data_IF_623995131675
#
_entry.id   IF_623995131675
#
_cell.length_a   1.000
_cell.length_b   1.000
_cell.length_c   1.000
_cell.angle_alpha   90.00
_cell.angle_beta   90.00
_cell.angle_gamma   90.00
#
_symmetry.space_group_name_H-M   'P 1'
#
loop_
_entity.id
_entity.type
_entity.pdbx_description
1 polymer ?
#
# COMPACT_ATOMS: atom_id res chain seq x y z
N UNK A 1 -69.72 37.47 -54.69
CA UNK A 1 -70.87 36.64 -53.91
C UNK A 1 -70.40 37.12 -52.27
N UNK A 2 -70.66 38.17 -51.84
CA UNK A 2 -71.53 37.84 -50.96
C UNK A 2 -71.16 37.79 -49.18
N UNK A 3 -70.25 38.66 -48.76
CA UNK A 3 -71.17 39.46 -47.36
C UNK A 3 -70.99 37.92 -46.14
N UNK A 4 -71.31 38.13 -45.06
CA UNK A 4 -71.43 38.84 -43.72
C UNK A 4 -70.62 39.15 -42.90
N UNK A 5 -69.98 39.94 -42.03
CA UNK A 5 -69.88 40.49 -40.63
C UNK A 5 -69.70 40.00 -39.43
N UNK A 6 -67.79 40.51 -38.94
CA UNK A 6 -67.92 41.07 -37.76
C UNK A 6 -68.61 40.53 -36.46
N UNK A 7 -67.62 39.84 -35.73
CA UNK A 7 -67.89 40.61 -33.99
C UNK A 7 -66.23 40.32 -33.46
N UNK A 8 -65.85 41.17 -32.51
CA UNK A 8 -64.55 41.03 -32.15
C UNK A 8 -64.44 41.06 -30.59
N UNK A 9 -63.15 41.01 -29.93
CA UNK A 9 -63.27 40.85 -28.53
C UNK A 9 -63.87 39.87 -27.54
N UNK A 10 -62.62 39.86 -26.78
CA UNK A 10 -63.35 38.56 -25.56
C UNK A 10 -62.16 37.95 -25.42
N UNK A 11 -61.05 38.24 -24.57
CA UNK A 11 -59.48 37.35 -24.19
C UNK A 11 -60.26 36.47 -22.60
N UNK A 12 -59.81 35.51 -23.22
CA UNK A 12 -58.49 35.16 -21.52
C UNK A 12 -59.26 34.17 -20.73
N UNK A 13 -58.91 32.64 -20.60
CA UNK A 13 -58.63 31.81 -19.31
C UNK A 13 -59.79 30.52 -19.08
N UNK A 14 -58.96 29.64 -19.08
CA UNK A 14 -58.33 28.88 -18.31
C UNK A 14 -58.92 26.94 -18.79
N UNK A 15 -57.72 26.50 -17.87
CA UNK A 15 -57.35 24.84 -18.05
C UNK A 15 -57.33 23.85 -19.47
N UNK A 16 -56.14 23.78 -19.96
CA UNK A 16 -55.59 22.58 -19.68
C UNK A 16 -55.84 21.61 -20.21
N UNK A 17 -55.16 20.47 -21.13
CA UNK A 17 -54.27 19.44 -20.39
C UNK A 17 -54.23 18.95 -21.95
N UNK A 18 -53.16 18.23 -22.41
CA UNK A 18 -52.76 16.97 -22.72
C UNK A 18 -52.48 16.71 -24.45
N UNK A 19 -51.52 16.97 -24.95
CA UNK A 19 -50.80 16.28 -26.10
C UNK A 19 -49.65 16.47 -25.97
N UNK A 20 -48.51 14.91 -25.75
CA UNK A 20 -47.05 14.81 -25.56
C UNK A 20 -46.64 15.22 -26.75
N UNK A 21 -45.66 16.64 -26.67
CA UNK A 21 -44.54 16.89 -27.46
C UNK A 21 -43.45 16.03 -27.31
N UNK A 22 -43.08 15.11 -28.08
CA UNK A 22 -41.82 14.45 -28.44
C UNK A 22 -40.89 14.66 -29.94
N UNK A 23 -40.15 15.86 -29.36
CA UNK A 23 -39.32 16.20 -30.28
C UNK A 23 -38.10 16.51 -29.57
N UNK A 24 -36.53 15.41 -29.83
CA UNK A 24 -35.77 15.12 -30.22
C UNK A 24 -34.75 16.24 -29.66
N UNK A 25 -34.40 16.80 -28.37
CA UNK A 25 -33.01 17.53 -28.20
C UNK A 25 -31.99 16.00 -28.06
N UNK A 26 -30.93 16.16 -29.41
CA UNK A 26 -29.42 15.36 -29.15
C UNK A 26 -28.84 16.15 -28.66
N UNK A 27 -29.16 16.74 -27.45
CA UNK A 27 -27.26 17.07 -26.35
C UNK A 27 -26.86 15.81 -26.26
N UNK A 28 -25.51 16.23 -27.27
CA UNK A 28 -24.71 15.49 -26.88
C UNK A 28 -24.09 14.71 -26.01
N UNK A 29 -24.22 13.10 -25.58
CA UNK A 29 -23.77 12.06 -24.56
C UNK A 29 -22.13 12.71 -25.54
N UNK A 30 -21.28 13.28 -24.95
CA UNK A 30 -20.02 13.09 -24.79
C UNK A 30 -19.22 11.59 -24.06
N UNK A 31 -19.53 10.39 -24.89
CA UNK A 31 -19.08 9.40 -23.85
C UNK A 31 -17.46 9.19 -23.48
N UNK A 32 -17.54 9.82 -22.16
CA UNK A 32 -15.98 9.96 -21.84
C UNK A 32 -15.55 9.14 -22.03
N UNK A 33 -14.50 8.57 -23.19
CA UNK A 33 -14.02 7.27 -23.80
C UNK A 33 -13.09 7.34 -22.05
N UNK A 34 -13.01 6.49 -21.34
CA UNK A 34 -12.46 6.26 -20.30
C UNK A 34 -10.96 5.54 -20.91
N UNK A 35 -10.26 6.26 -20.89
CA UNK A 35 -8.69 5.82 -21.27
C UNK A 35 -8.66 4.42 -20.89
N UNK A 36 -8.33 3.39 -21.22
CA UNK A 36 -8.55 2.00 -20.33
C UNK A 36 -6.63 1.86 -20.67
N UNK A 37 -5.98 2.78 -21.57
CA UNK A 37 -4.70 2.54 -21.66
C UNK A 37 -3.22 2.95 -20.84
N UNK A 38 -3.90 3.96 -20.39
CA UNK A 38 -2.86 4.69 -19.24
C UNK A 38 -1.66 3.21 -18.52
N UNK A 39 -0.78 3.13 -18.91
CA UNK A 39 0.44 2.37 -18.27
C UNK A 39 0.20 3.14 -16.57
N UNK A 40 0.66 2.74 -15.89
CA UNK A 40 0.61 3.05 -14.42
C UNK A 40 2.17 2.87 -14.19
N UNK A 41 3.32 2.95 -13.84
CA UNK A 41 4.58 3.26 -13.38
C UNK A 41 4.39 3.90 -11.83
N UNK A 42 4.95 2.95 -11.20
CA UNK A 42 5.13 3.25 -9.62
C UNK A 42 6.63 2.85 -9.10
N UNK A 43 7.03 3.81 -8.96
CA UNK A 43 8.80 4.06 -8.26
C UNK A 43 8.60 3.89 -6.35
N UNK A 44 9.19 3.09 -5.87
CA UNK A 44 9.09 3.05 -4.77
C UNK A 44 10.29 2.67 -4.21
N UNK A 45 10.58 3.30 -2.94
CA UNK A 45 11.89 3.38 -2.67
C UNK A 45 11.61 2.47 -1.15
N UNK A 46 12.09 1.38 -0.19
CA UNK A 46 12.11 0.81 0.92
C UNK A 46 13.63 1.14 1.62
N UNK A 47 12.39 1.40 2.75
CA UNK A 47 13.55 2.04 4.15
C UNK A 47 13.67 1.15 5.02
N UNK A 48 14.42 0.04 5.03
CA UNK A 48 13.90 -0.95 6.18
C UNK A 48 15.12 -2.30 6.38
N UNK A 49 14.44 -3.46 6.01
CA UNK A 49 15.44 -4.59 6.33
C UNK A 49 15.31 -5.54 5.65
N UNK A 50 15.29 -7.31 6.28
CA UNK A 50 14.72 -8.31 5.26
C UNK A 50 13.44 -8.48 5.32
N UNK A 51 12.65 -7.56 6.01
CA UNK A 51 10.98 -7.78 6.19
C UNK A 51 10.62 -7.26 4.99
N UNK A 52 11.45 -5.67 4.80
CA UNK A 52 10.90 -5.14 3.32
C UNK A 52 11.27 -6.09 2.24
N UNK A 53 12.33 -7.01 2.03
CA UNK A 53 13.24 -7.54 1.40
C UNK A 53 12.13 -8.98 0.98
N UNK A 54 11.64 -9.39 1.79
CA UNK A 54 10.65 -10.22 2.02
C UNK A 54 9.59 -10.15 1.26
N UNK A 55 9.05 -8.91 1.88
CA UNK A 55 7.69 -8.24 0.80
C UNK A 55 7.74 -7.95 -0.37
N UNK A 56 9.21 -7.58 -1.02
CA UNK A 56 9.42 -7.22 -2.48
C UNK A 56 9.55 -8.48 -3.19
N UNK A 57 10.08 -9.33 -2.43
CA UNK A 57 10.59 -10.43 -3.08
C UNK A 57 9.44 -10.91 -4.55
N UNK A 58 8.22 -11.21 -4.53
CA UNK A 58 7.13 -11.25 -5.68
C UNK A 58 7.12 -10.61 -5.93
N UNK A 59 6.78 -9.26 -5.67
CA UNK A 59 6.01 -8.00 -6.12
C UNK A 59 6.33 -7.59 -6.99
N UNK A 60 7.75 -7.59 -7.87
CA UNK A 60 7.82 -7.40 -9.43
C UNK A 60 7.06 -8.22 -10.13
N UNK A 61 7.05 -9.52 -10.36
CA UNK A 61 6.60 -10.86 -10.81
C UNK A 61 4.97 -10.78 -11.01
N UNK A 62 5.09 -10.13 -9.49
CA UNK A 62 2.94 -9.52 -9.06
C UNK A 62 3.02 -8.54 -9.98
N UNK A 63 3.46 -7.63 -9.82
CA UNK A 63 2.89 -6.31 -10.62
C UNK A 63 3.32 -6.54 -12.12
N UNK A 64 4.17 -7.56 -12.81
CA UNK A 64 4.17 -7.53 -14.52
C UNK A 64 3.51 -8.33 -14.95
N UNK A 65 2.57 -9.70 -14.01
CA UNK A 65 1.41 -10.12 -14.32
C UNK A 65 -0.49 -9.33 -14.55
N UNK A 66 -0.32 -7.88 -14.48
CA UNK A 66 -1.12 -7.16 -14.90
C UNK A 66 -0.57 -6.06 -15.72
N UNK A 67 -0.73 -6.00 -16.79
CA UNK A 67 -0.28 -5.49 -18.03
C UNK A 67 -0.20 -4.03 -17.87
N UNK A 68 -0.87 -3.36 -17.57
CA UNK A 68 -1.17 -2.12 -17.46
C UNK A 68 -0.16 -1.27 -15.86
N UNK A 69 0.51 -2.28 -15.13
CA UNK A 69 1.11 -1.97 -14.18
C UNK A 69 2.72 -2.16 -14.25
N UNK A 70 3.74 -1.35 -13.68
CA UNK A 70 4.79 -1.28 -14.11
C UNK A 70 5.48 -0.47 -12.16
N UNK A 71 6.74 -1.19 -12.11
CA UNK A 71 6.91 -0.82 -10.78
C UNK A 71 8.67 -0.80 -10.40
N UNK A 72 9.16 0.13 -9.83
CA UNK A 72 10.49 0.25 -9.71
C UNK A 72 10.86 0.10 -8.24
N UNK A 73 11.74 -0.78 -7.92
CA UNK A 73 11.88 -0.69 -6.67
C UNK A 73 12.89 -0.51 -6.19
N UNK A 74 14.05 0.58 -5.01
CA UNK A 74 14.93 1.03 -4.85
C UNK A 74 14.84 0.56 -3.20
N UNK A 75 16.10 0.08 -2.80
CA UNK A 75 16.02 -0.43 -1.83
C UNK A 75 17.35 0.55 -0.65
N UNK A 76 16.57 0.96 0.13
CA UNK A 76 17.46 1.36 1.29
C UNK A 76 17.29 0.40 2.28
N UNK A 77 17.63 -1.27 2.13
CA UNK A 77 17.45 -2.35 3.28
C UNK A 77 18.74 -2.77 3.51
N UNK A 78 19.01 -2.89 5.00
CA UNK A 78 20.02 -3.08 5.93
C UNK A 78 19.82 -4.22 6.83
N UNK A 79 20.06 -5.49 6.42
CA UNK A 79 19.74 -6.58 7.76
C UNK A 79 19.77 -6.13 9.22
N UNK A 80 18.75 -6.52 9.92
CA UNK A 80 18.10 -6.41 10.95
C UNK A 80 18.28 -4.68 11.35
N UNK A 81 18.07 -3.49 10.12
CA UNK A 81 18.11 -2.56 10.42
C UNK A 81 16.82 -2.08 11.27
N UNK A 82 16.91 -1.05 12.45
CA UNK A 82 15.98 -0.55 13.19
C UNK A 82 15.48 0.82 12.30
N UNK A 83 14.48 1.52 12.81
CA UNK A 83 14.37 2.83 12.69
C UNK A 83 15.27 3.87 13.10
N UNK A 84 15.86 3.70 14.48
CA UNK A 84 17.09 4.16 14.88
C UNK A 84 18.03 4.54 14.08
N UNK A 85 18.87 2.94 13.51
CA UNK A 85 19.83 2.72 13.02
C UNK A 85 19.68 3.58 11.64
N UNK A 86 18.45 3.32 11.16
CA UNK A 86 18.06 4.56 9.83
C UNK A 86 18.69 5.49 9.97
N UNK A 87 17.88 6.80 11.52
CA UNK A 87 18.00 7.80 11.66
C UNK A 87 19.43 8.16 12.19
N UNK A 88 20.06 7.21 12.44
CA UNK A 88 21.25 7.88 13.04
C UNK A 88 22.58 7.66 11.85
N UNK A 89 22.38 6.83 11.13
CA UNK A 89 22.78 6.58 9.54
C UNK A 89 22.89 7.86 8.91
N UNK A 90 21.52 8.76 9.37
CA UNK A 90 21.51 10.09 8.77
C UNK A 90 22.85 11.29 8.78
N UNK A 91 22.87 11.37 10.59
CA UNK A 91 23.66 11.85 10.84
C UNK A 91 25.25 11.84 10.54
N UNK A 92 25.17 10.92 10.54
CA UNK A 92 26.64 9.89 10.24
C UNK A 92 27.42 10.49 8.72
N UNK A 93 26.21 10.13 7.89
CA UNK A 93 26.61 10.20 6.94
C UNK A 93 26.78 11.79 6.14
N UNK A 94 26.00 12.55 7.00
CA UNK A 94 26.40 13.85 6.76
C UNK A 94 27.29 14.90 7.51
N UNK A 95 28.05 13.94 8.28
CA UNK A 95 29.64 14.18 8.91
C UNK A 95 30.50 13.07 8.28
N UNK A 96 30.15 12.08 7.58
CA UNK A 96 31.56 11.89 6.35
C UNK A 96 30.36 11.67 5.36
N UNK A 97 30.67 11.79 4.28
CA UNK A 97 30.09 11.93 3.10
C UNK A 97 30.74 10.65 2.07
N UNK A 98 31.57 10.09 2.84
CA UNK A 98 32.43 8.54 2.37
C UNK A 98 31.67 7.55 2.50
N UNK A 99 30.76 7.79 3.45
CA UNK A 99 30.21 6.65 4.74
C UNK A 99 28.52 6.08 3.32
N UNK A 100 28.57 5.32 2.93
CA UNK A 100 27.83 4.56 2.02
C UNK A 100 27.14 3.02 2.52
N UNK A 101 26.85 3.44 3.63
CA UNK A 101 25.73 2.33 4.50
C UNK A 101 24.63 1.05 3.59
N UNK A 102 23.99 1.73 2.76
CA UNK A 102 22.99 1.33 1.88
C UNK A 102 24.11 0.78 0.38
N UNK A 103 24.01 -0.40 0.72
CA UNK A 103 24.59 -1.34 -0.56
C UNK A 103 25.99 -1.25 -0.72
N UNK A 104 26.86 -0.49 0.23
CA UNK A 104 28.63 -0.26 0.04
C UNK A 104 28.42 1.04 -1.08
N UNK A 105 27.83 1.62 -0.95
CA UNK A 105 27.57 2.77 -2.44
C UNK A 105 26.41 3.80 -2.15
N UNK A 106 25.59 3.88 -1.46
CA UNK A 106 24.83 4.96 -1.67
C UNK A 106 24.61 5.39 0.32
N UNK A 107 24.68 6.73 0.28
CA UNK A 107 23.61 6.83 1.43
C UNK A 107 22.40 7.32 1.30
N UNK A 108 21.61 7.62 2.74
CA UNK A 108 20.09 7.97 2.24
C UNK A 108 19.39 8.94 1.44
N UNK A 109 20.48 9.57 1.43
CA UNK A 109 20.28 11.25 0.81
C UNK A 109 20.41 10.32 -0.70
N UNK A 110 21.75 9.94 -1.09
CA UNK A 110 21.90 9.75 -2.52
C UNK A 110 20.77 8.88 -2.77
N UNK A 111 19.74 7.89 -2.11
CA UNK A 111 18.49 7.22 -2.99
C UNK A 111 17.60 8.38 -3.09
N UNK A 112 17.39 8.76 -1.71
CA UNK A 112 16.48 9.48 -1.94
C UNK A 112 16.60 10.40 -3.22
N UNK A 113 17.45 11.43 -3.70
CA UNK A 113 17.69 11.80 -4.85
C UNK A 113 17.91 11.26 -5.86
N UNK A 114 18.18 9.97 -6.06
CA UNK A 114 17.94 9.26 -7.50
C UNK A 114 16.92 8.90 -8.26
N UNK A 115 15.89 8.94 -7.84
CA UNK A 115 14.53 8.68 -8.59
C UNK A 115 13.21 9.80 -7.97
N UNK A 116 12.28 10.02 -8.58
CA UNK A 116 10.99 10.50 -8.12
C UNK A 116 10.11 9.17 -7.46
N UNK A 117 10.06 9.06 -6.78
CA UNK A 117 9.66 8.09 -6.10
C UNK A 117 7.91 8.48 -5.55
N UNK A 118 6.81 7.56 -6.55
CA UNK A 118 5.42 8.09 -5.74
C UNK A 118 5.19 7.41 -4.26
N UNK A 119 6.15 6.33 -4.14
CA UNK A 119 5.99 5.91 -2.73
C UNK A 119 7.05 5.67 -1.89
N UNK A 120 7.46 6.03 -0.85
CA UNK A 120 8.23 5.74 0.11
C UNK A 120 8.08 5.05 1.59
N UNK A 121 8.68 4.09 1.51
CA UNK A 121 8.33 2.99 2.97
C UNK A 121 8.86 2.86 4.02
N UNK A 122 8.60 3.18 5.14
CA UNK A 122 9.20 3.07 6.43
C UNK A 122 8.75 1.56 7.33
N UNK A 123 9.91 1.08 8.03
CA UNK A 123 9.69 0.04 8.79
C UNK A 123 10.12 0.10 9.98
N UNK A 124 9.92 -0.38 11.25
CA UNK A 124 11.08 -0.72 12.35
C UNK A 124 11.20 -2.11 12.50
N UNK A 125 12.38 -2.80 13.16
CA UNK A 125 13.22 -3.64 13.27
C UNK A 125 11.81 -4.53 13.57
N UNK A 126 11.99 -6.45 13.82
CA UNK A 126 10.83 -6.58 14.30
C UNK A 126 11.11 -7.34 15.25
N UNK A 127 11.98 -7.06 16.31
CA UNK A 127 11.83 -7.56 17.17
C UNK A 127 11.73 -6.45 18.19
N UNK A 128 11.66 -4.88 17.66
CA UNK A 128 11.32 -3.84 18.27
C UNK A 128 9.88 -3.79 17.97
N UNK A 129 9.35 -3.87 17.02
CA UNK A 129 7.86 -3.73 16.37
C UNK A 129 6.77 -3.80 17.60
N UNK A 130 7.17 -4.32 18.43
CA UNK A 130 5.89 -4.49 19.58
C UNK A 130 5.70 -3.35 20.54
N UNK A 131 7.17 -2.75 20.43
CA UNK A 131 7.52 -1.37 21.81
C UNK A 131 7.25 -0.18 21.44
N UNK A 132 6.27 0.52 21.54
CA UNK A 132 5.68 1.63 21.08
C UNK A 132 6.98 2.63 20.90
N UNK A 133 7.82 2.69 22.72
CA UNK A 133 9.10 3.65 22.43
C UNK A 133 10.38 4.02 21.49
N UNK A 134 10.28 2.45 20.90
CA UNK A 134 11.13 2.63 19.98
C UNK A 134 11.34 3.16 18.32
N UNK A 135 9.76 3.60 18.56
CA UNK A 135 9.57 4.10 17.05
C UNK A 135 9.98 5.80 17.09
N UNK A 136 9.76 6.39 18.23
CA UNK A 136 10.60 8.03 18.48
C UNK A 136 11.38 8.01 19.31
N UNK A 137 12.14 9.29 18.76
CA UNK A 137 11.99 10.60 17.88
C UNK A 137 12.26 9.51 16.24
N UNK A 138 12.78 8.53 16.38
CA UNK A 138 13.55 8.05 14.92
C UNK A 138 12.76 7.99 13.69
N UNK A 139 11.33 7.73 13.98
CA UNK A 139 10.21 7.71 12.71
C UNK A 139 10.13 9.21 12.40
N UNK A 140 9.80 10.24 12.89
CA UNK A 140 10.02 11.96 13.07
C UNK A 140 11.65 12.13 12.38
N UNK A 141 12.25 11.67 12.56
CA UNK A 141 13.65 12.00 11.83
C UNK A 141 13.71 11.74 10.55
N UNK A 142 13.11 10.40 10.25
CA UNK A 142 12.94 9.77 8.80
C UNK A 142 12.26 10.79 7.73
N UNK A 143 10.73 10.82 8.66
CA UNK A 143 9.49 11.42 7.87
C UNK A 143 10.29 12.85 7.45
N UNK A 144 11.44 13.69 8.12
CA UNK A 144 11.44 14.58 7.99
C UNK A 144 12.37 14.79 6.83
N UNK A 145 13.34 14.16 7.13
CA UNK A 145 14.77 13.81 6.14
C UNK A 145 13.71 13.35 4.58
N UNK A 146 12.96 12.33 4.98
CA UNK A 146 12.69 12.32 3.34
C UNK A 146 11.65 13.23 2.78
N UNK A 147 10.67 14.24 3.64
CA UNK A 147 10.20 15.18 3.13
C UNK A 147 10.95 16.25 2.53
N UNK A 148 12.35 16.68 3.19
CA UNK A 148 13.17 17.50 2.70
C UNK A 148 13.74 17.19 1.46
N UNK A 149 14.27 15.68 0.65
CA UNK A 149 14.70 15.22 -0.09
C UNK A 149 13.96 14.90 -1.60
N UNK A 150 12.51 14.66 -0.90
CA UNK A 150 11.50 13.70 -1.95
C UNK A 150 10.27 14.23 -1.52
N UNK A 151 9.71 15.56 -1.55
CA UNK A 151 8.79 15.72 -1.13
C UNK A 151 7.08 15.38 -1.63
N UNK A 152 7.64 15.30 -3.21
CA UNK A 152 6.50 14.55 -3.91
C UNK A 152 5.94 13.05 -3.75
N UNK A 153 7.14 12.25 -2.33
CA UNK A 153 6.65 10.75 -2.38
C UNK A 153 5.78 11.18 -1.34
N UNK A 154 4.57 9.88 -1.40
CA UNK A 154 3.70 9.69 -0.17
C UNK A 154 4.11 8.84 0.59
N UNK A 155 4.81 9.20 1.83
CA UNK A 155 5.24 8.20 2.65
C UNK A 155 4.11 6.77 3.53
N UNK A 156 4.42 5.58 3.35
CA UNK A 156 3.89 4.64 3.68
C UNK A 156 4.48 3.80 5.00
N UNK A 157 3.78 3.16 6.36
CA UNK A 157 4.11 2.46 6.91
C UNK A 157 4.26 1.16 6.50
N UNK A 158 5.58 0.14 6.33
CA UNK A 158 5.25 -1.96 6.29
C UNK A 158 5.09 -1.91 7.60
N UNK A 159 3.56 -2.29 7.91
CA UNK A 159 3.23 -2.87 9.47
C UNK A 159 3.50 -4.38 8.77
N UNK A 160 4.46 -5.03 9.59
CA UNK A 160 5.39 -5.94 9.47
C UNK A 160 4.42 -6.94 10.27
N UNK A 161 4.79 -8.11 10.62
CA UNK A 161 4.00 -9.39 10.96
C UNK A 161 4.86 -10.22 12.71
N UNK A 162 3.31 -10.17 13.37
CA UNK A 162 4.01 -11.24 14.13
C UNK A 162 4.98 -12.85 13.97
N UNK A 163 5.49 -13.06 14.92
CA UNK A 163 6.51 -14.41 14.83
C UNK A 163 5.30 -15.43 14.48
N UNK A 164 5.80 -16.75 14.06
CA UNK A 164 5.35 -18.02 14.30
C UNK A 164 4.72 -18.13 15.66
N UNK A 165 3.91 -18.83 16.19
CA UNK A 165 3.26 -19.25 17.33
C UNK A 165 4.47 -20.15 18.03
N UNK A 166 5.29 -21.29 17.26
CA UNK A 166 6.02 -21.93 17.59
C UNK A 166 7.64 -21.34 17.55
N UNK A 167 7.56 -19.55 17.30
CA UNK A 167 9.34 -19.24 17.28
C UNK A 167 9.32 -18.91 19.25
N UNK A 168 10.90 -19.47 18.87
CA UNK A 168 11.51 -19.61 20.55
C UNK A 168 11.83 -17.73 20.82
N UNK A 169 11.91 -16.98 20.33
CA UNK A 169 11.99 -16.14 20.56
C UNK A 169 10.35 -15.09 21.66
N UNK A 170 9.28 -15.83 20.82
CA UNK A 170 8.57 -15.53 22.06
C UNK A 170 7.71 -15.44 23.31
N UNK A 171 8.85 -17.28 23.33
CA UNK A 171 8.86 -17.77 25.04
C UNK A 171 9.99 -16.46 25.83
N UNK A 172 11.32 -16.02 25.28
CA UNK A 172 12.04 -15.52 25.75
C UNK A 172 11.56 -14.48 26.11
N UNK A 173 10.55 -14.05 25.44
CA UNK A 173 10.15 -11.93 25.34
C UNK A 173 8.89 -12.35 26.57
N UNK A 174 8.34 -13.86 26.93
CA UNK A 174 7.00 -14.34 27.69
C UNK A 174 6.32 -12.95 26.79
N UNK A 175 5.89 -13.30 25.55
CA UNK A 175 4.90 -12.82 24.69
C UNK A 175 4.76 -13.84 23.61
N UNK A 176 2.93 -13.65 23.95
CA UNK A 176 2.12 -14.03 22.59
C UNK A 176 2.13 -13.73 21.17
N UNK A 177 2.21 -14.74 20.22
CA UNK A 177 1.51 -14.40 18.63
C UNK A 177 0.68 -13.03 18.88
N UNK A 178 -0.30 -13.10 19.50
CA UNK A 178 -1.64 -12.72 19.52
C UNK A 178 -1.36 -11.15 20.10
N UNK A 179 -0.55 -11.32 21.54
CA UNK A 179 -0.59 -10.14 21.90
C UNK A 179 1.16 -8.91 21.16
N UNK A 180 1.51 -9.94 20.13
CA UNK A 180 3.15 -9.81 19.25
C UNK A 180 1.88 -8.80 18.52
N UNK A 181 1.35 -9.06 17.46
CA UNK A 181 0.63 -8.78 16.58
C UNK A 181 -0.27 -7.37 16.88
N UNK A 182 -1.27 -7.52 18.20
CA UNK A 182 -2.02 -6.61 18.81
C UNK A 182 -1.23 -5.11 18.99
N UNK A 183 0.09 -5.95 19.29
CA UNK A 183 0.42 -4.16 19.72
C UNK A 183 1.51 -3.85 18.27
N UNK A 184 1.76 -4.59 17.28
CA UNK A 184 2.49 -4.36 16.74
C UNK A 184 1.52 -3.62 15.47
N UNK A 185 0.19 -4.13 15.35
CA UNK A 185 -1.09 -3.19 14.66
C UNK A 185 -1.19 -1.92 15.41
N UNK A 186 -1.26 -1.72 16.26
CA UNK A 186 -1.66 -0.58 17.46
C UNK A 186 -0.34 0.56 17.39
N UNK A 187 1.19 0.58 17.59
CA UNK A 187 2.16 0.81 16.92
C UNK A 187 2.16 1.86 15.82
N UNK A 188 1.97 1.11 14.71
CA UNK A 188 1.64 0.78 13.43
C UNK A 188 0.78 2.02 12.77
N UNK A 189 -0.45 1.82 13.74
CA UNK A 189 -1.34 2.74 13.86
C UNK A 189 -1.48 4.03 14.35
N UNK A 190 -0.87 4.01 15.36
CA UNK A 190 -0.36 5.14 16.32
C UNK A 190 0.72 6.07 15.34
N UNK A 191 1.55 5.78 14.89
CA UNK A 191 2.59 6.33 13.54
C UNK A 191 1.96 6.67 12.37
N UNK A 192 1.08 6.14 11.79
CA UNK A 192 0.55 6.15 10.67
C UNK A 192 -0.86 7.37 10.80
N UNK A 193 -1.22 7.17 11.98
CA UNK A 193 -2.19 8.58 12.51
C UNK A 193 -1.25 9.87 12.44
N UNK A 194 -0.26 9.79 13.43
CA UNK A 194 0.40 10.87 14.14
C UNK A 194 0.90 11.96 12.64
N UNK A 195 1.36 11.20 11.65
CA UNK A 195 2.16 11.89 10.33
C UNK A 195 1.36 11.43 8.97
N UNK A 196 -0.14 11.05 9.40
CA UNK A 196 -0.97 11.35 8.18
C UNK A 196 -0.34 10.27 7.41
N UNK A 197 0.13 9.12 7.43
CA UNK A 197 1.10 8.18 6.09
C UNK A 197 -0.09 6.98 5.93
N UNK A 198 0.12 6.32 4.71
CA UNK A 198 -0.27 5.27 4.11
C UNK A 198 0.13 4.19 5.26
N UNK A 199 -0.23 2.98 4.70
CA UNK A 199 -0.17 1.70 5.52
C UNK A 199 -0.24 0.65 4.67
N UNK A 200 0.75 0.00 5.15
CA UNK A 200 1.08 -1.47 3.99
C UNK A 200 0.87 -2.76 4.84
N UNK A 201 -0.63 -3.04 5.13
CA UNK A 201 -1.25 -3.97 6.34
C UNK A 201 -0.20 -5.82 6.16
N UNK A 202 0.83 -6.08 6.01
CA UNK A 202 1.26 -7.20 5.60
C UNK A 202 1.10 -8.28 7.18
N UNK A 203 1.00 -7.19 8.30
CA UNK A 203 0.94 -8.12 9.39
C UNK A 203 -0.33 -8.42 10.06
N UNK A 204 -1.40 -7.73 9.35
CA UNK A 204 -3.01 -7.79 9.44
C UNK A 204 -3.36 -9.18 8.61
N UNK A 205 -2.32 -9.33 7.18
CA UNK A 205 -2.84 -10.34 6.40
C UNK A 205 -1.86 -11.90 6.65
N UNK A 206 -0.85 -11.40 7.35
CA UNK A 206 -0.18 -12.96 8.41
C UNK A 206 -1.11 -13.19 9.19
N UNK A 207 -1.62 -12.89 9.95
CA UNK A 207 -2.37 -12.95 11.34
C UNK A 207 -3.60 -13.42 10.92
N UNK A 208 -4.13 -12.96 9.66
CA UNK A 208 -5.89 -13.37 9.26
C UNK A 208 -5.42 -14.84 8.37
N UNK A 209 -4.67 -14.74 7.38
CA UNK A 209 -4.43 -16.12 6.94
C UNK A 209 -3.89 -16.96 7.63
N UNK A 210 -3.12 -17.18 8.31
CA UNK A 210 -2.68 -18.11 9.51
C UNK A 210 -3.83 -18.28 10.39
N UNK A 211 -4.56 -17.28 11.49
CA UNK A 211 -5.51 -17.92 11.80
C UNK A 211 -6.89 -18.48 10.92
N UNK A 212 -6.86 -18.47 10.07
CA UNK A 212 -7.79 -19.13 8.97
C UNK A 212 -7.44 -20.49 8.31
N UNK A 213 -5.87 -20.31 8.23
CA UNK A 213 -5.68 -21.82 7.61
C UNK A 213 -4.36 -21.72 8.14
N UNK A 214 -4.03 -22.47 9.77
CA UNK A 214 -2.56 -22.70 10.10
C UNK A 214 -1.61 -23.51 9.44
N UNK A 215 -2.31 -24.45 8.69
CA UNK A 215 -1.39 -25.57 7.70
C UNK A 215 -0.68 -24.66 6.62
N UNK A 216 -1.21 -23.21 6.10
CA UNK A 216 -0.79 -22.46 5.26
C UNK A 216 0.90 -21.69 6.13
N UNK A 217 1.61 -22.52 6.17
CA UNK A 217 2.81 -21.48 6.75
C UNK A 217 3.20 -20.70 5.96
N UNK A 218 3.52 -19.36 6.95
CA UNK A 218 4.08 -18.13 6.46
C UNK A 218 5.59 -17.56 6.36
N UNK A 219 6.28 -18.41 7.87
CA UNK A 219 7.22 -17.88 8.31
C UNK A 219 8.09 -18.94 8.13
N UNK A 220 9.75 -18.56 7.72
CA UNK A 220 11.20 -19.78 7.20
C UNK A 220 10.69 -20.83 8.74
N UNK A 221 12.20 -21.35 8.84
CA UNK A 221 12.11 -22.14 10.04
C UNK A 221 12.71 -21.47 11.24
N UNK A 222 13.22 -19.97 10.89
CA UNK A 222 13.61 -19.17 12.13
C UNK A 222 12.77 -18.91 12.64
N UNK A 223 11.19 -19.10 12.19
CA UNK A 223 10.21 -18.34 13.05
C UNK A 223 9.76 -17.12 12.91
N UNK A 224 10.38 -16.19 12.35
CA UNK A 224 10.17 -14.57 12.27
C UNK A 224 10.26 -14.25 10.76
N UNK A 225 11.24 -14.60 9.82
CA UNK A 225 11.21 -14.46 8.33
C UNK A 225 9.89 -14.99 7.98
N UNK A 226 9.84 -14.49 6.64
CA UNK A 226 8.96 -15.11 5.85
C UNK A 226 9.23 -16.11 4.83
N UNK A 227 8.67 -17.08 4.73
CA UNK A 227 8.85 -18.11 3.78
C UNK A 227 7.88 -18.11 2.13
N UNK A 228 7.96 -18.71 1.20
CA UNK A 228 7.44 -18.02 0.03
C UNK A 228 6.05 -18.14 0.02
N UNK A 229 5.13 -18.31 0.75
CA UNK A 229 3.38 -18.42 0.85
C UNK A 229 3.59 -16.57 1.57
N UNK A 230 4.25 -16.24 2.58
CA UNK A 230 4.90 -14.99 3.49
C UNK A 230 4.62 -14.26 2.26
N UNK A 231 6.38 -14.45 1.64
CA UNK A 231 6.57 -13.18 0.36
C UNK A 231 5.60 -12.98 -0.41
N UNK A 232 4.65 -14.06 -0.74
CA UNK A 232 4.23 -13.88 -2.15
C UNK A 232 2.46 -13.17 -1.62
N UNK A 233 2.12 -13.64 -0.05
CA UNK A 233 1.36 -12.75 0.73
C UNK A 233 1.00 -11.05 0.91
N UNK A 234 2.55 -10.73 1.29
CA UNK A 234 2.82 -9.88 1.64
C UNK A 234 2.88 -8.55 0.29
N UNK A 235 3.59 -9.68 -0.67
CA UNK A 235 3.48 -9.27 -2.05
C UNK A 235 2.27 -8.67 -2.85
N UNK A 236 1.12 -9.62 -2.32
CA UNK A 236 -0.45 -9.11 -2.81
C UNK A 236 -1.05 -8.07 -2.05
N UNK A 237 -0.25 -8.03 -0.82
CA UNK A 237 -1.11 -6.49 -0.11
C UNK A 237 -0.45 -5.39 -0.68
N UNK A 238 0.62 -5.27 -0.65
CA UNK A 238 1.69 -4.15 -1.48
C UNK A 238 0.96 -3.79 -2.84
N UNK A 239 1.36 -4.99 -3.85
CA UNK A 239 0.46 -4.96 -4.66
C UNK A 239 -1.07 -3.72 -5.07
N UNK A 240 -1.60 -4.55 -3.94
CA UNK A 240 -3.11 -3.93 -3.98
C UNK A 240 -3.40 -2.21 -3.61
N UNK A 241 -2.50 -2.06 -2.30
CA UNK A 241 -2.46 -0.54 -1.95
C UNK A 241 -1.98 0.11 -3.13
N UNK A 242 -0.33 -0.33 -3.56
CA UNK A 242 0.37 0.60 -4.74
C UNK A 242 -0.28 1.58 -5.43
N UNK A 243 -0.55 0.36 -6.24
CA UNK A 243 -1.88 0.48 -7.82
C UNK A 243 -3.00 0.85 -7.17
N UNK A 244 -3.82 0.59 -6.02
CA UNK A 244 -5.18 0.35 -6.01
C UNK A 244 -6.05 -0.57 -6.47
N UNK A 245 -5.40 -1.24 -6.64
CA UNK A 245 -5.79 -2.93 -7.70
C UNK A 245 -6.16 -3.72 -7.00
N UNK A 246 -7.12 -4.90 -7.48
CA UNK A 246 -7.37 -5.79 -6.91
C UNK A 246 -6.55 -6.63 -7.27
N UNK A 247 -6.80 -7.10 -6.14
CA UNK A 247 -5.66 -8.55 -6.53
C UNK A 247 -6.23 -9.74 -7.05
N UNK A 248 -7.54 -9.55 -8.14
CA UNK A 248 -8.48 -11.04 -9.02
C UNK A 248 -7.30 -10.60 -10.30
N UNK A 249 -6.69 -9.29 -10.48
CA UNK A 249 -5.83 -9.31 -11.85
C UNK A 249 -4.47 -9.70 -11.81
N UNK A 250 -4.31 -9.95 -10.51
CA UNK A 250 -3.08 -10.68 -10.25
C UNK A 250 -3.04 -12.23 -11.13
N UNK A 251 -2.01 -12.50 -12.03
CA UNK A 251 -2.00 -13.75 -13.00
C UNK A 251 -0.67 -14.35 -12.52
N UNK A 252 -0.15 -14.05 -11.74
CA UNK A 252 1.14 -14.74 -11.09
C UNK A 252 0.94 -15.53 -10.11
N UNK A 253 1.36 -16.46 -9.87
CA UNK A 253 2.35 -17.32 -9.00
C UNK A 253 3.24 -18.17 -8.39
N UNK A 254 3.73 -18.15 -8.09
CA UNK A 254 5.45 -18.40 -7.58
C UNK A 254 5.52 -20.05 -8.24
N UNK A 255 6.70 -20.68 -8.62
CA UNK A 255 6.97 -21.87 -8.70
C UNK A 255 7.26 -22.60 -7.29
N UNK A 256 5.92 -23.65 -7.23
CA UNK A 256 5.61 -24.73 -6.08
C UNK A 256 4.36 -24.03 -4.66
N UNK A 257 4.12 -22.66 -5.38
CA UNK A 257 2.98 -22.30 -4.81
C UNK A 257 2.20 -23.08 -5.39
N UNK A 258 1.13 -23.69 -4.55
CA UNK A 258 -0.23 -24.12 -5.54
C UNK A 258 -1.57 -23.25 -5.86
N UNK A 259 -2.27 -23.27 -7.52
CA UNK A 259 -3.18 -22.30 -7.05
C UNK A 259 -4.57 -21.62 -6.20
N UNK A 260 -4.57 -23.35 -5.34
CA UNK A 260 -5.30 -22.79 -4.49
C UNK A 260 -5.17 -21.75 -3.21
N UNK A 261 -4.39 -22.21 -2.60
CA UNK A 261 -2.75 -21.08 -1.74
C UNK A 261 -2.84 -20.01 -2.46
N UNK A 262 -2.74 -19.70 -3.26
CA UNK A 262 -2.07 -18.34 -4.48
C UNK A 262 -3.60 -17.89 -4.43
N UNK A 263 -4.44 -18.19 -5.01
CA UNK A 263 -6.37 -17.78 -4.49
C UNK A 263 -6.32 -16.95 -3.49
N UNK A 264 -6.26 -17.91 -2.13
CA UNK A 264 -6.36 -17.79 -0.71
C UNK A 264 -6.08 -16.39 -0.27
N UNK A 265 -4.71 -16.30 -0.74
CA UNK A 265 -3.89 -15.77 -0.43
C UNK A 265 -4.02 -13.95 -0.98
N UNK A 266 -4.53 -14.31 -1.69
CA UNK A 266 -5.24 -12.82 -2.97
C UNK A 266 -6.22 -12.41 -2.41
N UNK A 267 -7.01 -13.62 -2.01
CA UNK A 267 -8.40 -12.78 -1.31
C UNK A 267 -8.03 -12.36 0.28
N UNK A 268 -7.03 -13.23 0.84
CA UNK A 268 -6.79 -12.73 2.14
C UNK A 268 -6.45 -11.03 2.03
N UNK A 269 -5.10 -10.59 1.28
CA UNK A 269 -4.62 -9.27 0.75
C UNK A 269 -5.96 -8.67 0.71
N UNK A 270 -6.31 -8.97 -0.01
CA UNK A 270 -8.10 -7.71 -0.32
C UNK A 270 -8.53 -7.47 0.67
N UNK A 271 -8.68 -8.31 1.77
CA UNK A 271 -9.96 -8.46 2.92
C UNK A 271 -8.96 -7.00 3.68
N UNK A 272 -7.81 -6.93 3.40
CA UNK A 272 -6.63 -6.04 4.70
C UNK A 272 -7.51 -4.26 4.21
N UNK A 273 -7.03 -3.83 3.21
CA UNK A 273 -7.33 -2.59 2.51
C UNK A 273 -8.33 -2.49 2.75
N UNK A 274 -9.73 -2.80 2.92
CA UNK A 274 -10.99 -2.02 3.16
C UNK A 274 -11.20 -1.28 4.56
N UNK A 275 -9.43 -1.78 5.56
CA UNK A 275 -9.91 -0.86 6.74
C UNK A 275 -8.79 0.04 6.80
N UNK A 276 -8.15 0.31 5.62
CA UNK A 276 -6.79 1.26 5.54
C UNK A 276 -6.59 1.98 4.15
N UNK A 277 -7.78 2.74 3.69
CA UNK A 277 -7.33 3.54 2.56
C UNK A 277 -6.00 4.43 2.64
N UNK A 278 -5.49 4.45 1.53
CA UNK A 278 -4.46 5.50 1.53
C UNK A 278 -5.02 7.06 2.16
N UNK A 279 -4.04 7.92 2.79
CA UNK A 279 -4.58 9.10 2.18
C UNK A 279 -4.73 9.95 1.02
N UNK A 280 -6.42 11.15 1.18
CA UNK A 280 -6.13 11.31 -0.49
C UNK A 280 -4.95 12.60 -0.56
N UNK A 281 -4.67 12.30 -1.75
CA UNK A 281 -3.74 13.29 -1.88
C UNK A 281 -4.63 15.04 -2.49
#
# INVERSE_FOLDING_TARGET
MNEVILARIGASQKYMRCVFLFLLIFEGLHAQQVDHDSTRSIHVLTIGNSFANNACKYLEEIVQSVTHCHILITKANIGGCSLEKHANLIEACEQDPGLKPYGNTHSLKDLLLQDKYDYITIQQVSSQSFMAHTFEPHANKLINYISKYAPGAQVLVHQTWAYSPDAERLLEWNLSRQSMHDSLVHNYTVLSQKYDLGMLPSGSAFFHSFNKRSNYKLWSSDGYHANENGCYLAGCVWFTQLFQETTRKITYFPEGLDKKKARFFKRIARRQLRAHPLPRS
#
